data_IF_004839910331
#
_entry.id   IF_004839910331
#
_cell.length_a   1.000
_cell.length_b   1.000
_cell.length_c   1.000
_cell.angle_alpha   90.00
_cell.angle_beta   90.00
_cell.angle_gamma   90.00
#
_symmetry.space_group_name_H-M   'P 1'
#
loop_
_entity.id
_entity.type
_entity.pdbx_description
1 polymer ?
#
# COMPACT_ATOMS: atom_id res chain seq x y z
N UNK A 1 -25.96 -19.77 -0.44
CA UNK A 1 -26.43 -17.89 -0.11
C UNK A 1 -24.59 -17.20 -0.50
N UNK A 2 -24.48 -16.20 -1.18
CA UNK A 2 -23.39 -15.78 -1.10
C UNK A 2 -22.86 -15.00 0.72
N UNK A 3 -21.72 -14.63 0.97
CA UNK A 3 -21.76 -14.51 2.40
C UNK A 3 -21.90 -12.98 2.30
N UNK A 4 -22.20 -12.70 3.36
CA UNK A 4 -22.61 -11.13 3.86
C UNK A 4 -21.11 -10.14 3.64
N UNK A 5 -21.63 -8.98 3.09
CA UNK A 5 -20.51 -8.12 2.66
C UNK A 5 -20.14 -7.92 4.43
N UNK A 6 -18.83 -7.39 5.01
CA UNK A 6 -18.60 -6.71 5.85
C UNK A 6 -19.14 -4.86 5.81
N UNK A 7 -19.81 -4.90 6.78
CA UNK A 7 -20.56 -3.24 7.26
C UNK A 7 -19.46 -2.02 6.93
N UNK A 8 -18.19 -2.43 7.61
CA UNK A 8 -17.11 -1.64 6.97
C UNK A 8 -16.24 -1.56 5.87
N UNK A 9 -16.91 -2.20 5.12
CA UNK A 9 -16.32 -2.07 3.13
C UNK A 9 -17.24 -0.79 2.41
N UNK A 10 -18.20 -1.12 3.31
CA UNK A 10 -19.54 0.28 2.60
C UNK A 10 -18.83 1.32 3.29
N UNK A 11 -18.15 1.65 3.98
CA UNK A 11 -17.94 3.07 5.24
C UNK A 11 -16.63 3.83 3.93
N UNK A 12 -17.59 4.80 3.77
CA UNK A 12 -16.41 5.76 2.96
C UNK A 12 -15.32 6.09 3.66
N UNK A 13 -15.54 6.25 5.22
CA UNK A 13 -14.23 6.82 5.89
C UNK A 13 -13.19 5.49 5.79
N UNK A 14 -13.18 4.45 5.70
CA UNK A 14 -12.36 3.23 5.71
C UNK A 14 -11.77 3.79 4.59
N UNK A 15 -12.42 3.72 3.90
CA UNK A 15 -11.62 3.48 2.48
C UNK A 15 -10.80 4.67 2.17
N UNK A 16 -11.37 5.86 2.62
CA UNK A 16 -10.24 6.90 2.64
C UNK A 16 -9.37 6.75 3.54
N UNK A 17 -9.05 6.40 4.76
CA UNK A 17 -8.00 6.40 5.93
C UNK A 17 -7.38 5.28 5.02
N UNK A 18 -7.69 3.97 4.26
CA UNK A 18 -6.78 2.83 3.10
C UNK A 18 -5.91 3.72 2.43
N UNK A 19 -6.53 4.46 1.67
CA UNK A 19 -6.08 5.28 0.23
C UNK A 19 -5.13 6.14 1.09
N UNK A 20 -5.26 6.73 2.11
CA UNK A 20 -4.21 7.41 2.88
C UNK A 20 -3.50 7.15 2.82
N UNK A 21 -3.24 5.97 3.68
CA UNK A 21 -2.36 4.86 4.14
C UNK A 21 -1.31 4.73 2.70
N UNK A 22 -2.10 4.24 2.16
CA UNK A 22 -1.27 3.47 0.90
C UNK A 22 -0.74 4.79 0.47
N UNK A 23 -1.14 5.86 -0.07
CA UNK A 23 -0.35 6.82 -0.41
C UNK A 23 0.42 7.74 0.57
N UNK A 24 0.57 7.65 1.76
CA UNK A 24 1.91 7.65 2.72
C UNK A 24 2.67 6.61 2.61
N UNK A 25 2.74 5.24 2.24
CA UNK A 25 3.59 4.04 1.94
C UNK A 25 4.48 4.69 0.52
N UNK A 26 3.59 4.94 -0.64
CA UNK A 26 4.38 4.73 -1.87
C UNK A 26 4.84 6.16 -1.94
N UNK A 27 4.38 7.15 -1.66
CA UNK A 27 4.72 8.84 -1.79
C UNK A 27 6.47 8.59 -1.98
N UNK A 28 7.37 7.47 -0.56
CA UNK A 28 8.70 7.57 -0.33
C UNK A 28 9.52 6.96 -1.33
N UNK A 29 8.62 5.48 -2.07
CA UNK A 29 9.25 4.74 -2.49
C UNK A 29 9.37 5.70 -4.22
N UNK A 30 8.27 6.43 -4.18
CA UNK A 30 8.03 7.07 -5.80
C UNK A 30 9.08 8.24 -5.60
N UNK A 31 9.52 8.89 -4.73
CA UNK A 31 10.13 10.33 -4.59
C UNK A 31 11.42 9.99 -4.57
N UNK A 32 11.85 9.17 -3.68
CA UNK A 32 13.22 9.00 -3.37
C UNK A 32 13.89 6.69 -3.82
N UNK A 33 13.88 6.87 -4.71
CA UNK A 33 15.17 5.68 -5.36
C UNK A 33 15.20 4.83 -3.86
N UNK A 34 14.14 3.50 -3.66
CA UNK A 34 14.70 2.39 -2.57
C UNK A 34 15.63 2.62 -1.59
N UNK A 35 15.86 3.41 -0.89
CA UNK A 35 16.96 3.84 -0.18
C UNK A 35 15.94 3.02 1.46
N UNK A 36 17.18 1.92 1.78
CA UNK A 36 16.51 1.05 3.41
C UNK A 36 16.04 2.07 4.71
N UNK A 37 16.08 3.36 4.45
CA UNK A 37 15.49 4.22 5.64
C UNK A 37 14.41 5.17 4.97
N UNK A 38 13.71 4.81 4.06
CA UNK A 38 12.29 5.67 3.12
C UNK A 38 11.41 4.01 3.49
N UNK A 39 11.93 3.12 3.67
CA UNK A 39 10.95 1.83 3.61
C UNK A 39 10.58 2.09 5.46
N UNK A 40 11.53 2.43 6.50
CA UNK A 40 10.80 2.57 7.57
C UNK A 40 9.61 3.31 7.87
N UNK A 41 9.13 4.53 7.42
CA UNK A 41 8.45 5.61 7.69
C UNK A 41 7.32 4.45 7.28
N UNK A 42 7.31 4.36 5.64
CA UNK A 42 6.17 3.08 5.05
C UNK A 42 6.29 1.78 5.75
N UNK A 43 6.69 1.23 6.83
CA UNK A 43 6.41 -0.16 7.09
C UNK A 43 5.75 0.15 8.45
N UNK A 44 6.12 1.48 9.12
CA UNK A 44 5.26 2.09 10.69
C UNK A 44 3.74 2.11 9.93
N UNK A 45 3.91 3.02 8.79
CA UNK A 45 2.26 3.65 8.30
C UNK A 45 1.30 2.32 8.11
N UNK A 46 2.31 1.20 7.80
CA UNK A 46 1.31 0.00 7.55
C UNK A 46 1.42 -0.99 8.55
N UNK A 47 2.02 -0.76 9.59
CA UNK A 47 1.72 -1.38 10.34
C UNK A 47 0.45 -0.84 11.49
N UNK A 48 1.06 0.97 11.74
CA UNK A 48 -0.56 1.74 12.20
C UNK A 48 -1.82 1.48 11.60
N UNK A 49 -1.98 1.68 10.35
CA UNK A 49 -3.33 0.88 9.54
C UNK A 49 -3.79 -0.66 9.90
N UNK A 50 -3.14 -1.28 9.92
CA UNK A 50 -3.18 -2.54 10.38
C UNK A 50 -3.64 -2.53 12.03
N UNK A 51 -3.09 -1.94 12.96
CA UNK A 51 -3.24 -1.72 14.32
C UNK A 51 -4.81 -1.08 14.31
N UNK A 52 -5.24 0.28 13.70
CA UNK A 52 -6.16 0.87 13.73
C UNK A 52 -7.06 0.14 13.05
N UNK A 53 -6.61 -0.41 12.15
CA UNK A 53 -8.30 -1.35 12.05
C UNK A 53 -8.53 -2.36 12.83
N UNK A 54 -7.72 -2.90 13.45
CA UNK A 54 -7.93 -4.27 14.07
C UNK A 54 -8.51 -3.79 15.71
N UNK A 55 -8.40 -2.40 15.93
CA UNK A 55 -8.90 -1.95 16.67
C UNK A 55 -10.58 -1.39 16.65
N UNK A 56 -10.83 -0.93 15.40
CA UNK A 56 -11.68 -0.27 15.30
C UNK A 56 -12.63 -0.82 14.72
N UNK A 57 -12.40 -1.71 13.44
CA UNK A 57 -13.48 -2.46 12.58
C UNK A 57 -13.21 -4.09 12.81
N UNK A 58 -12.18 -4.80 13.48
CA UNK A 58 -12.11 -6.00 13.88
C UNK A 58 -11.56 -6.41 12.57
N UNK A 59 -11.18 -8.20 13.15
CA UNK A 59 -10.43 -9.01 12.30
C UNK A 59 -10.54 -9.20 10.73
N UNK A 60 -11.99 -8.98 10.65
CA UNK A 60 -12.50 -8.96 9.01
C UNK A 60 -11.26 -8.02 8.41
N UNK A 61 -11.88 -6.72 9.01
CA UNK A 61 -10.64 -5.41 8.09
C UNK A 61 -9.17 -5.53 8.17
N UNK A 62 -8.64 -5.73 9.11
CA UNK A 62 -6.91 -6.10 9.40
C UNK A 62 -7.10 -6.85 8.07
N UNK A 63 -7.73 -8.52 7.84
CA UNK A 63 -7.30 -9.42 6.67
C UNK A 63 -7.57 -8.37 5.36
N UNK A 64 -8.48 -7.55 5.62
CA UNK A 64 -8.80 -6.43 4.25
C UNK A 64 -7.42 -5.55 3.97
N UNK A 65 -7.18 -5.15 4.65
CA UNK A 65 -5.44 -4.12 5.24
C UNK A 65 -4.98 -5.30 4.67
N UNK A 66 -3.94 -5.79 5.11
CA UNK A 66 -3.07 -7.18 4.88
C UNK A 66 -3.32 -7.85 3.23
N UNK A 67 -4.04 -7.94 2.92
CA UNK A 67 -4.21 -8.51 1.42
C UNK A 67 -4.40 -7.25 0.41
N UNK A 68 -4.88 -6.50 0.71
CA UNK A 68 -4.58 -4.83 -0.30
C UNK A 68 -3.32 -4.42 0.02
N UNK A 69 -2.59 -4.68 0.80
CA UNK A 69 -0.94 -3.82 1.19
C UNK A 69 -0.33 -4.46 0.44
N UNK A 70 -0.54 -6.18 0.67
CA UNK A 70 0.22 -6.86 0.09
C UNK A 70 0.33 -6.54 -1.86
N UNK A 71 -1.15 -7.00 -2.47
CA UNK A 71 -1.18 -6.51 -3.84
C UNK A 71 -0.91 -5.27 -4.31
N UNK A 72 -1.05 -4.52 -3.24
CA UNK A 72 -0.64 -2.87 -3.32
C UNK A 72 0.95 -3.16 -3.25
N UNK A 73 2.02 -3.85 -3.04
CA UNK A 73 2.80 -3.96 -2.41
C UNK A 73 3.63 -4.55 -4.14
N UNK A 74 2.94 -5.57 -4.71
CA UNK A 74 3.54 -6.05 -5.87
C UNK A 74 3.35 -5.68 -7.09
N UNK A 75 2.40 -4.38 -7.12
CA UNK A 75 2.11 -3.54 -8.56
C UNK A 75 2.71 -2.47 -8.06
N UNK A 76 3.37 -1.81 -6.90
CA UNK A 76 4.41 -1.26 -6.72
C UNK A 76 5.81 -1.21 -7.40
N UNK A 77 6.13 -2.79 -6.94
CA UNK A 77 7.55 -3.31 -7.44
C UNK A 77 7.08 -3.62 -9.03
N UNK A 78 6.07 -3.97 -9.81
CA UNK A 78 5.81 -4.12 -11.16
C UNK A 78 6.00 -2.81 -11.55
N UNK A 79 5.80 -1.73 -11.09
CA UNK A 79 5.22 -0.63 -11.70
C UNK A 79 7.38 -0.08 -11.21
N UNK A 80 8.05 -0.21 -10.52
CA UNK A 80 9.55 0.42 -10.18
C UNK A 80 10.39 -0.52 -11.01
N UNK A 81 10.07 -1.31 -11.41
CA UNK A 81 10.73 -2.67 -11.96
C UNK A 81 10.47 -1.87 -13.98
N UNK A 82 9.33 -1.64 -13.66
CA UNK A 82 9.15 -1.19 -15.42
C UNK A 82 9.67 0.45 -15.50
N UNK A 83 9.73 1.18 -15.04
CA UNK A 83 9.94 2.52 -14.24
C UNK A 83 11.85 2.79 -14.76
N UNK A 84 12.62 1.47 -13.92
CA UNK A 84 14.05 1.28 -13.64
C UNK A 84 13.93 1.05 -15.18
N UNK A 85 13.92 0.21 -15.79
CA UNK A 85 14.17 -0.82 -17.16
C UNK A 85 14.10 0.83 -18.31
N UNK A 86 12.73 1.39 -18.31
CA UNK A 86 12.86 2.69 -19.03
C UNK A 86 13.98 4.08 -18.69
N UNK A 87 14.59 3.69 -17.48
CA UNK A 87 15.68 4.74 -17.41
C UNK A 87 16.95 4.48 -17.85
N UNK A 88 16.86 2.78 -18.42
CA UNK A 88 18.08 2.30 -18.29
C UNK A 88 18.24 2.57 -20.14
N UNK A 89 16.71 2.18 -20.47
CA UNK A 89 17.09 2.45 -21.99
C UNK A 89 17.07 3.61 -22.66
N UNK A 90 16.93 4.55 -21.89
CA UNK A 90 16.93 5.99 -22.19
C UNK A 90 18.71 6.37 -22.17
N UNK A 91 18.85 5.91 -21.19
CA UNK A 91 20.52 6.30 -20.60
C UNK A 91 21.61 5.01 -22.05
N UNK A 92 21.23 4.16 -22.35
CA UNK A 92 21.91 3.03 -23.08
C UNK A 92 21.83 3.92 -24.91
N UNK A 93 20.82 4.92 -24.74
CA UNK A 93 20.94 5.36 -26.28
C UNK A 93 21.39 7.11 -26.48
N UNK A 94 22.33 7.11 -25.29
CA UNK A 94 22.86 8.39 -25.12
C UNK A 94 24.36 7.76 -25.00
#
# INVERSE_FOLDING_TARGET
MPPPIPQFMLELPWWLALGAAILGVSLPSILRSFRPRTLIPSILLTLASIGASAILAGPAATAAVIVISAVWGVIAALLAIFFAGLGDLTKKRY
#
